data_IF_969807613126
#
_entry.id   IF_969807613126
#
_cell.length_a   1.000
_cell.length_b   1.000
_cell.length_c   1.000
_cell.angle_alpha   90.00
_cell.angle_beta   90.00
_cell.angle_gamma   90.00
#
_symmetry.space_group_name_H-M   'P 1'
#
loop_
_entity.id
_entity.type
_entity.pdbx_description
1 polymer ?
#
# COMPACT_ATOMS: atom_id res chain seq x y z
N UNK A 1 9.33 -0.92 10.15
CA UNK A 1 8.59 -2.19 9.42
C UNK A 1 8.29 -2.26 8.46
N UNK A 2 7.93 -3.39 8.08
CA UNK A 2 7.51 -3.62 6.18
C UNK A 2 5.99 -3.32 5.88
N UNK A 3 6.18 -2.66 4.16
CA UNK A 3 4.71 -2.54 3.99
C UNK A 3 3.96 -3.96 4.11
N UNK A 4 3.92 -5.13 3.89
CA UNK A 4 3.33 -6.28 4.44
C UNK A 4 2.25 -6.03 6.06
N UNK A 5 3.71 -6.20 6.90
CA UNK A 5 2.76 -5.38 8.21
C UNK A 5 1.93 -4.38 8.28
N UNK A 6 2.04 -3.44 7.32
CA UNK A 6 1.65 -2.13 7.40
C UNK A 6 -0.13 -2.33 6.65
N UNK A 7 0.34 -3.03 5.63
CA UNK A 7 -1.04 -3.45 5.39
C UNK A 7 -1.92 -4.28 5.81
N UNK A 8 -1.46 -5.42 6.78
CA UNK A 8 -2.30 -6.44 7.70
C UNK A 8 -3.04 -5.47 8.72
N UNK A 9 -2.09 -4.15 9.27
CA UNK A 9 -2.91 -3.23 10.47
C UNK A 9 -4.29 -2.49 10.06
N UNK A 10 -4.01 -2.19 8.12
CA UNK A 10 -4.48 -1.29 8.04
C UNK A 10 -6.84 -2.16 7.68
N UNK A 11 -5.92 -3.49 7.46
CA UNK A 11 -6.81 -4.06 7.08
C UNK A 11 -7.81 -4.76 8.47
N UNK A 12 -7.06 -4.30 9.59
CA UNK A 12 -7.96 -4.35 11.02
C UNK A 12 -8.54 -3.38 11.44
N UNK A 13 -8.43 -1.88 11.14
CA UNK A 13 -8.92 -1.24 11.26
C UNK A 13 -9.74 -0.36 9.97
N UNK A 14 -10.01 -1.20 8.89
CA UNK A 14 -11.03 -0.59 7.51
C UNK A 14 -12.15 -1.59 7.68
N UNK A 15 -13.32 -1.29 6.95
CA UNK A 15 -14.18 -2.52 6.29
C UNK A 15 -14.14 -2.33 4.85
N UNK A 16 -12.98 -3.25 4.81
CA UNK A 16 -12.78 -3.55 3.22
C UNK A 16 -11.13 -4.96 3.12
N UNK A 17 -11.13 -4.94 1.93
CA UNK A 17 -9.65 -5.47 1.70
C UNK A 17 -8.67 -4.72 1.09
N UNK A 18 -7.57 -5.11 1.54
CA UNK A 18 -6.30 -4.35 0.90
C UNK A 18 -5.63 -5.47 0.53
N UNK A 19 -4.71 -5.54 -0.27
CA UNK A 19 -3.93 -6.39 -0.73
C UNK A 19 -2.89 -5.75 -1.12
N UNK A 20 -1.44 -6.38 -0.77
CA UNK A 20 -0.48 -5.66 -1.42
C UNK A 20 0.44 -6.95 -2.11
N UNK A 21 1.06 -6.69 -3.71
CA UNK A 21 2.04 -7.30 -4.32
C UNK A 21 3.30 -7.71 -3.19
N UNK A 22 3.05 -9.24 -3.97
CA UNK A 22 4.83 -9.66 -3.30
C UNK A 22 6.06 -8.99 -3.71
N UNK A 23 5.95 -8.17 -4.33
CA UNK A 23 7.31 -7.65 -4.97
C UNK A 23 7.78 -6.29 -3.91
N UNK A 24 6.29 -5.66 -3.19
CA UNK A 24 6.91 -4.36 -2.50
C UNK A 24 6.75 -4.66 -1.43
N UNK A 25 6.01 -6.16 -0.88
CA UNK A 25 5.59 -6.49 0.53
C UNK A 25 7.14 -6.32 1.40
N UNK A 26 8.29 -6.36 1.02
CA UNK A 26 9.56 -5.70 1.38
C UNK A 26 9.84 -4.50 1.82
N UNK A 27 9.48 -3.76 1.36
CA UNK A 27 9.81 -2.07 0.93
C UNK A 27 9.11 -1.82 2.56
N UNK A 28 10.70 -1.20 3.25
CA UNK A 28 10.47 -0.57 4.31
C UNK A 28 9.59 1.16 4.16
N UNK A 29 8.80 0.74 5.19
CA UNK A 29 7.70 1.49 5.93
C UNK A 29 8.48 2.46 7.34
N UNK A 30 8.67 3.70 6.72
CA UNK A 30 8.97 5.25 7.96
C UNK A 30 8.25 6.21 8.20
N UNK A 31 7.43 5.94 8.94
CA UNK A 31 6.83 7.29 9.35
C UNK A 31 5.50 6.72 10.15
N UNK A 32 4.87 8.11 11.00
CA UNK A 32 3.65 8.21 11.55
C UNK A 32 2.36 8.17 10.12
N UNK A 33 1.79 6.98 10.11
CA UNK A 33 0.68 7.19 9.90
C UNK A 33 -0.73 6.97 10.19
N UNK A 34 -1.64 8.06 10.00
CA UNK A 34 -3.21 7.96 10.72
C UNK A 34 -3.89 6.94 10.36
N UNK A 35 -3.86 5.55 11.20
CA UNK A 35 -4.99 4.77 10.65
C UNK A 35 -6.53 5.03 11.18
N UNK A 36 -6.42 6.01 11.76
CA UNK A 36 -8.34 6.48 11.70
C UNK A 36 -8.68 6.99 10.30
N UNK A 37 -7.84 7.25 9.32
CA UNK A 37 -7.53 7.66 7.84
C UNK A 37 -7.41 7.08 7.01
N UNK A 38 -7.71 5.49 7.00
CA UNK A 38 -7.08 4.54 5.75
C UNK A 38 -7.01 5.28 4.57
N UNK A 39 -8.05 5.32 3.84
CA UNK A 39 -8.10 6.27 2.85
C UNK A 39 -7.06 7.24 2.23
N UNK A 40 -7.00 7.89 3.20
CA UNK A 40 -5.86 9.38 2.82
C UNK A 40 -4.66 8.48 3.15
N UNK A 41 -4.55 7.51 4.22
CA UNK A 41 -2.71 7.22 4.09
C UNK A 41 -2.67 6.25 3.02
N UNK A 42 -4.04 5.67 2.05
CA UNK A 42 -3.64 4.77 0.87
C UNK A 42 -3.67 5.69 -0.57
N UNK A 43 -3.94 6.87 -0.10
CA UNK A 43 -4.00 7.67 -1.42
C UNK A 43 -2.85 8.57 -1.31
N UNK A 44 -1.90 8.63 -0.27
CA UNK A 44 -0.66 9.43 0.20
C UNK A 44 0.49 8.43 0.03
N UNK A 45 0.09 7.37 -0.29
CA UNK A 45 0.95 5.93 -0.45
C UNK A 45 2.15 6.17 -1.74
N UNK A 46 0.89 6.28 -3.00
CA UNK A 46 1.61 6.92 -4.05
C UNK A 46 2.98 7.69 -4.06
N UNK A 47 2.70 8.76 -3.72
CA UNK A 47 3.33 10.11 -3.51
C UNK A 47 4.46 9.62 -2.11
N UNK A 48 4.41 8.80 -1.57
CA UNK A 48 5.86 8.13 -0.47
C UNK A 48 6.63 7.39 -0.86
N UNK A 49 6.02 6.52 -1.85
CA UNK A 49 6.41 5.30 -2.55
C UNK A 49 6.52 4.89 -4.30
N UNK A 50 6.97 4.48 -4.30
CA UNK A 50 7.46 3.57 -6.02
C UNK A 50 5.95 2.79 -6.17
N UNK A 51 5.12 3.04 -5.54
CA UNK A 51 3.77 1.84 -5.57
C UNK A 51 2.88 2.87 -6.07
N UNK A 52 1.68 1.61 -6.72
CA UNK A 52 0.53 2.14 -7.47
C UNK A 52 -0.67 1.46 -6.74
N UNK A 53 -1.61 2.32 -6.34
CA UNK A 53 -2.81 1.45 -6.38
C UNK A 53 -3.99 0.89 -7.62
N UNK A 54 -4.13 0.13 -7.39
CA UNK A 54 -5.27 -0.62 -8.14
C UNK A 54 -6.50 -0.84 -7.27
N UNK A 55 -7.53 0.15 -7.98
CA UNK A 55 -9.23 0.00 -7.35
C UNK A 55 -9.45 -0.66 -8.54
N UNK A 56 -10.08 -1.59 -7.53
CA UNK A 56 -11.22 -2.96 -8.33
C UNK A 56 -12.56 -2.41 -7.72
N UNK A 57 -12.95 -2.36 -6.54
CA UNK A 57 -14.19 -1.68 -6.16
C UNK A 57 -13.93 -0.61 -5.05
N UNK A 58 -15.23 0.24 -4.19
CA UNK A 58 -14.78 1.17 -3.53
C UNK A 58 -13.89 0.21 -1.93
N UNK A 59 -14.11 -0.95 -1.27
CA UNK A 59 -14.17 -1.90 -0.92
C UNK A 59 -12.20 -2.77 -0.87
N UNK A 60 -11.90 -2.36 -2.24
CA UNK A 60 -11.14 -3.69 -2.67
C UNK A 60 -10.10 -2.61 -3.54
N UNK A 61 -9.01 -2.79 -2.95
CA UNK A 61 -7.54 -1.99 -3.01
C UNK A 61 -6.52 -2.89 -3.41
N UNK A 62 -5.88 -2.99 -4.41
CA UNK A 62 -5.29 -4.01 -4.78
C UNK A 62 -3.22 -2.70 -4.57
N UNK A 63 -2.56 -2.72 -4.33
CA UNK A 63 -1.09 -2.14 -4.06
C UNK A 63 -0.18 -2.72 -4.56
N UNK A 64 0.72 -2.09 -5.63
CA UNK A 64 0.97 -3.19 -6.76
C UNK A 64 2.63 -1.87 -6.67
N UNK A 65 4.00 -2.43 -7.72
CA UNK A 65 5.21 -1.16 -7.23
C UNK A 65 4.54 -0.49 -8.57
N UNK A 66 4.63 1.07 -8.51
CA UNK A 66 4.17 1.76 -9.83
C UNK A 66 5.55 1.47 -10.30
N UNK A 67 5.54 0.79 -11.80
CA UNK A 67 6.73 0.35 -12.69
C UNK A 67 7.60 1.93 -12.55
N UNK A 68 9.35 1.56 -11.83
CA UNK A 68 10.19 2.02 -11.68
C UNK A 68 11.18 1.04 -11.42
N UNK A 69 10.98 -0.42 -12.30
CA UNK A 69 11.84 -1.74 -12.70
C UNK A 69 11.54 -1.52 -14.41
N UNK A 70 12.43 -0.75 -15.12
CA UNK A 70 12.34 -0.94 -16.32
C UNK A 70 13.49 -0.51 -16.72
N UNK A 71 14.66 -1.21 -15.86
CA UNK A 71 16.32 -1.50 -16.05
C UNK A 71 17.16 -2.20 -15.44
N UNK A 72 17.01 -3.84 -15.69
CA UNK A 72 17.74 -4.83 -15.28
C UNK A 72 17.67 -5.83 -16.23
N UNK A 73 17.71 -5.26 -17.89
CA UNK A 73 17.66 -6.78 -18.82
C UNK A 73 19.18 -6.36 -18.81
#
# INVERSE_FOLDING_TARGET
>A
MYLSNFIAELNRHRRGYIQCAPEIAHLPISGTYPLHRVDEVLAALPQALPVRLQLYTQYWVRIVAAKAQESAA
#
